data_IF_755526095368
#
_entry.id   IF_755526095368
#
_cell.length_a   1.000
_cell.length_b   1.000
_cell.length_c   1.000
_cell.angle_alpha   90.00
_cell.angle_beta   90.00
_cell.angle_gamma   90.00
#
_symmetry.space_group_name_H-M   'P 1'
#
loop_
_entity.id
_entity.type
_entity.pdbx_description
1 polymer ?
#
# COMPACT_ATOMS: atom_id res chain seq x y z
N UNK A 1 -10.00 3.71 5.08
CA UNK A 1 -9.01 3.09 6.33
C UNK A 1 -7.92 4.15 6.34
N UNK A 2 -7.87 5.30 5.43
CA UNK A 2 -6.65 6.51 5.79
C UNK A 2 -6.60 6.76 7.22
N UNK A 3 -5.46 7.11 7.76
CA UNK A 3 -5.03 7.24 8.93
C UNK A 3 -5.19 6.28 10.24
N UNK A 4 -5.74 5.20 9.39
CA UNK A 4 -5.19 4.05 10.76
C UNK A 4 -4.64 3.20 10.61
N UNK A 5 -4.07 2.60 12.29
CA UNK A 5 -2.80 2.27 12.52
C UNK A 5 -3.44 0.70 12.03
N UNK A 6 -2.07 -0.03 11.30
CA UNK A 6 -2.67 -1.17 11.18
C UNK A 6 -1.32 -1.75 11.58
N UNK A 7 -1.36 -3.44 12.00
CA UNK A 7 -0.52 -4.10 12.86
C UNK A 7 -0.10 -4.82 11.23
N UNK A 8 0.82 -4.27 10.54
CA UNK A 8 1.15 -5.10 9.22
C UNK A 8 1.38 -6.37 9.50
N UNK A 9 0.94 -7.80 8.96
CA UNK A 9 1.70 -9.44 9.64
C UNK A 9 2.21 -9.57 7.51
N UNK A 10 1.64 -9.34 6.90
CA UNK A 10 1.81 -9.72 5.55
C UNK A 10 0.79 -8.99 4.51
N UNK A 11 1.45 -9.41 3.14
CA UNK A 11 0.71 -8.14 2.58
C UNK A 11 0.97 -9.17 0.86
N UNK A 12 0.33 -9.35 0.07
CA UNK A 12 0.57 -9.29 -1.52
C UNK A 12 0.14 -7.92 -2.17
N UNK A 13 1.21 -8.12 -3.56
CA UNK A 13 1.01 -6.79 -4.69
C UNK A 13 0.30 -7.67 -6.00
N UNK A 14 -0.54 -7.37 -6.72
CA UNK A 14 -1.08 -7.89 -8.02
C UNK A 14 -0.88 -6.60 -9.11
N UNK A 15 -0.38 -7.09 -10.30
CA UNK A 15 -0.55 -5.43 -10.90
C UNK A 15 -1.40 -5.57 -11.71
N UNK A 16 -2.31 -4.74 -11.74
CA UNK A 16 -3.57 -4.94 -12.52
C UNK A 16 -3.56 -3.98 -13.52
N UNK A 17 -4.68 -3.82 -14.85
CA UNK A 17 -4.40 -2.97 -15.26
C UNK A 17 -6.18 -2.27 -15.62
N UNK A 18 -5.72 -0.77 -15.85
CA UNK A 18 -6.68 -0.26 -15.61
C UNK A 18 -6.74 0.81 -17.30
N UNK A 19 -8.23 0.57 -17.52
CA UNK A 19 -8.31 1.24 -19.01
C UNK A 19 -8.42 2.52 -18.58
N UNK A 20 -8.37 3.47 -19.33
CA UNK A 20 -8.69 5.21 -19.36
C UNK A 20 -9.79 5.21 -20.58
N UNK A 21 -10.59 6.57 -20.32
CA UNK A 21 -11.55 6.36 -21.09
C UNK A 21 -10.74 7.12 -23.06
N UNK A 22 -10.09 7.37 -22.86
CA UNK A 22 -8.94 7.32 -24.11
C UNK A 22 -8.80 6.23 -25.18
N UNK A 23 -8.77 5.18 -24.01
CA UNK A 23 -8.74 3.89 -24.82
C UNK A 23 -6.87 3.30 -24.35
N UNK A 24 -6.08 4.25 -23.51
CA UNK A 24 -5.32 4.06 -23.02
C UNK A 24 -4.98 3.17 -21.87
N UNK A 25 -4.15 1.99 -21.63
CA UNK A 25 -4.27 0.70 -20.63
C UNK A 25 -2.83 1.49 -19.86
N UNK A 26 -3.07 1.63 -18.42
CA UNK A 26 -1.68 1.69 -17.56
C UNK A 26 -2.14 0.45 -16.61
N UNK A 27 -0.96 -0.06 -16.21
CA UNK A 27 -0.72 -0.77 -14.86
C UNK A 27 -0.79 -0.06 -13.73
N UNK A 28 -1.16 -0.78 -12.50
CA UNK A 28 -1.17 -0.18 -11.59
C UNK A 28 -1.18 -0.98 -10.47
N UNK A 29 -0.44 -1.08 -9.06
CA UNK A 29 -0.29 -1.96 -7.99
C UNK A 29 -1.68 -2.14 -7.12
N UNK A 30 -2.31 -2.99 -7.29
CA UNK A 30 -2.84 -3.76 -6.37
C UNK A 30 -2.75 -4.02 -5.44
N UNK A 31 -2.29 -3.38 -3.96
CA UNK A 31 -1.98 -3.78 -2.81
C UNK A 31 -2.82 -4.31 -1.77
N UNK A 32 -2.95 -5.45 -0.87
CA UNK A 32 -3.60 -6.05 -0.15
C UNK A 32 -2.32 -6.09 1.02
N UNK A 33 -2.99 -5.20 2.19
CA UNK A 33 -2.46 -5.26 3.37
C UNK A 33 -3.21 -6.37 4.32
N UNK A 34 -2.73 -6.88 5.23
CA UNK A 34 -2.85 -8.02 6.08
C UNK A 34 -2.53 -7.73 7.66
N UNK A 35 -3.46 -7.79 8.44
CA UNK A 35 -2.96 -7.40 10.00
C UNK A 35 -2.76 -8.74 10.77
N UNK A 36 -2.32 -8.66 11.67
CA UNK A 36 -2.40 -9.28 13.01
C UNK A 36 -3.93 -10.31 13.06
N UNK A 37 -5.02 -9.67 12.95
CA UNK A 37 -5.82 -10.40 13.41
C UNK A 37 -6.65 -11.09 12.00
N UNK A 38 -5.74 -10.94 11.21
CA UNK A 38 -6.27 -11.64 9.54
C UNK A 38 -7.27 -10.86 8.87
N UNK A 39 -7.61 -9.57 8.93
CA UNK A 39 -8.44 -8.64 8.26
C UNK A 39 -7.23 -7.72 7.28
N UNK A 40 -8.40 -7.04 6.12
CA UNK A 40 -7.40 -7.28 4.75
C UNK A 40 -7.73 -6.15 4.64
N UNK A 41 -6.78 -5.45 3.97
CA UNK A 41 -7.27 -4.08 3.21
C UNK A 41 -6.45 -3.51 2.29
N UNK A 42 -7.30 -2.76 1.11
CA UNK A 42 -6.92 -2.63 -0.12
C UNK A 42 -7.12 -1.43 -0.69
N UNK A 43 -6.30 -1.55 -1.67
CA UNK A 43 -5.80 0.10 -2.15
C UNK A 43 -4.88 -0.16 -3.44
N UNK A 44 -5.54 1.05 -4.70
CA UNK A 44 -4.63 0.80 -5.69
C UNK A 44 -4.17 1.99 -5.82
N UNK A 45 -2.22 2.19 -5.26
CA UNK A 45 -1.58 3.00 -5.18
C UNK A 45 -0.35 3.03 -5.86
N UNK A 46 0.33 3.84 -6.95
CA UNK A 46 1.84 3.91 -6.73
C UNK A 46 2.68 4.49 -5.47
N UNK A 47 1.96 4.91 -5.00
CA UNK A 47 2.63 5.88 -3.84
C UNK A 47 3.04 5.24 -2.32
N UNK A 48 1.65 3.90 -2.13
CA UNK A 48 2.30 3.01 -1.37
C UNK A 48 3.27 1.71 -1.43
N UNK A 49 3.14 1.26 -2.96
CA UNK A 49 3.79 0.72 -3.67
C UNK A 49 5.12 1.08 -3.57
N UNK A 50 5.73 2.56 -3.80
CA UNK A 50 6.69 2.90 -3.29
C UNK A 50 7.30 3.15 -2.19
N UNK A 51 6.39 3.38 -1.02
CA UNK A 51 6.90 3.40 0.31
C UNK A 51 6.76 1.76 0.86
N UNK A 52 6.34 0.80 0.24
CA UNK A 52 6.36 -0.56 0.59
C UNK A 52 7.76 -0.92 0.31
N UNK A 53 8.12 -0.71 -0.89
CA UNK A 53 9.52 -1.17 -1.54
C UNK A 53 10.69 -0.64 -0.52
N UNK A 54 10.42 0.90 0.27
CA UNK A 54 11.30 0.72 1.14
C UNK A 54 11.32 0.20 2.53
N UNK A 55 9.86 -0.16 3.05
CA UNK A 55 9.85 -0.68 3.95
C UNK A 55 10.64 -2.03 3.99
N UNK A 56 10.51 -3.12 2.92
CA UNK A 56 11.10 -4.23 2.23
C UNK A 56 12.71 -4.29 2.86
N UNK A 57 13.66 -3.07 2.17
CA UNK A 57 14.89 -2.96 2.76
C UNK A 57 15.23 -2.45 3.76
N UNK A 58 14.19 -2.33 4.62
CA UNK A 58 14.46 -2.23 5.92
C UNK A 58 14.41 -3.57 6.69
N UNK A 59 13.01 -3.75 6.47
CA UNK A 59 12.17 -4.80 7.68
C UNK A 59 12.68 -6.42 6.65
N UNK A 60 12.92 -6.45 5.48
CA UNK A 60 12.45 -7.54 4.92
C UNK A 60 11.39 -8.13 4.01
N UNK A 61 11.05 -8.76 3.45
CA UNK A 61 9.75 -9.01 2.49
C UNK A 61 8.93 -9.75 3.99
N UNK A 62 7.64 -9.91 3.75
CA UNK A 62 6.85 -10.32 4.68
C UNK A 62 6.84 -11.94 4.47
N UNK A 63 6.40 -13.05 5.23
CA UNK A 63 5.33 -12.65 6.74
C UNK A 63 6.23 -12.36 7.60
N UNK A 64 5.64 -11.05 8.93
CA UNK A 64 6.48 -10.65 9.84
C UNK A 64 6.42 -11.88 11.25
N UNK A 65 7.48 -11.69 11.72
CA UNK A 65 6.81 -12.73 13.00
C UNK A 65 5.90 -11.38 14.51
N UNK A 66 6.49 -10.30 14.33
CA UNK A 66 6.20 -9.52 14.47
C UNK A 66 5.47 -8.16 13.94
N UNK A 67 4.35 -7.68 13.98
CA UNK A 67 3.65 -7.25 13.34
C UNK A 67 4.47 -5.73 13.23
N UNK A 68 4.46 -5.34 12.12
CA UNK A 68 4.88 -3.86 12.44
C UNK A 68 3.69 -2.30 11.64
N UNK A 69 4.02 -1.72 12.88
CA UNK A 69 2.83 -1.03 13.16
C UNK A 69 3.03 0.61 11.44
N UNK A 70 1.83 0.38 10.78
CA UNK A 70 1.78 1.31 9.46
C UNK A 70 0.45 1.80 9.59
N UNK A 71 0.80 3.18 9.04
CA UNK A 71 -0.24 4.10 8.80
C UNK A 71 -0.63 4.59 7.19
N UNK A 72 -1.56 4.63 6.67
CA UNK A 72 -1.82 4.90 5.22
C UNK A 72 -2.26 6.39 5.30
N UNK A 73 -1.31 7.47 4.51
CA UNK A 73 -1.61 8.41 4.99
C UNK A 73 -2.13 9.33 3.45
N UNK A 74 -2.43 10.58 3.53
CA UNK A 74 -3.21 10.99 2.25
C UNK A 74 -2.40 12.67 2.13
N UNK A 75 -1.54 12.62 0.76
CA UNK A 75 -0.71 13.71 0.73
C UNK A 75 -1.28 14.23 -0.25
N UNK A 76 -1.52 16.03 0.02
CA UNK A 76 -1.47 16.88 -1.12
C UNK A 76 -0.40 16.96 -2.20
N UNK A 77 -0.84 17.16 -3.44
CA UNK A 77 0.33 16.77 -4.39
C UNK A 77 -0.25 17.86 -5.69
N UNK A 78 0.38 18.40 -6.20
CA UNK A 78 0.22 19.55 -7.71
C UNK A 78 -1.04 19.07 -8.29
N UNK A 79 -1.10 17.55 -8.47
CA UNK A 79 -2.43 17.28 -9.28
C UNK A 79 -3.87 16.59 -8.08
N UNK A 80 -3.68 16.60 -7.16
CA UNK A 80 -4.42 16.22 -6.10
C UNK A 80 -4.43 16.08 -5.23
N UNK A 81 -4.60 14.37 -5.04
CA UNK A 81 -3.84 13.69 -3.53
C UNK A 81 -3.28 12.43 -4.23
N UNK A 82 -2.28 11.91 -2.83
CA UNK A 82 -1.60 10.84 -3.15
C UNK A 82 -1.80 9.67 -2.10
N UNK A 83 -1.60 8.67 -2.12
CA UNK A 83 -1.84 7.92 -0.77
C UNK A 83 -0.01 7.12 -0.56
N UNK A 84 0.25 7.75 0.49
CA UNK A 84 1.89 6.95 1.02
C UNK A 84 1.56 6.31 2.29
N UNK A 85 2.47 4.87 2.45
CA UNK A 85 2.21 4.27 4.02
C UNK A 85 3.86 4.69 4.76
N UNK A 86 3.31 5.28 5.95
CA UNK A 86 4.01 5.40 6.75
C UNK A 86 4.69 4.19 8.57
N UNK A 87 5.81 3.75 8.84
CA UNK A 87 5.81 3.19 9.60
C UNK A 87 5.38 3.81 11.06
N UNK A 88 4.69 3.88 11.79
CA UNK A 88 4.00 4.15 12.93
C UNK A 88 5.34 4.32 13.94
#
# INVERSE_FOLDING_TARGET
FINKQIALKDLFVEIIEIADEDGTVEQAPRIVLIDDKGESYQCVSNGVWGSLKKMFAVYGAPTYEEPINVVVKQVKVKRGTMLTLEVA
#
